data_IF_242254265282
#
_entry.id   IF_242254265282
#
_cell.length_a   1.000
_cell.length_b   1.000
_cell.length_c   1.000
_cell.angle_alpha   90.00
_cell.angle_beta   90.00
_cell.angle_gamma   90.00
#
_symmetry.space_group_name_H-M   'P 1'
#
loop_
_entity.id
_entity.type
_entity.pdbx_description
1 polymer ?
#
# COMPACT_ATOMS: atom_id res chain seq x y z
N UNK A 1 1.54 11.13 2.24
CA UNK A 1 2.95 10.61 3.06
C UNK A 1 3.97 10.04 2.66
N UNK A 2 4.10 10.49 0.91
CA UNK A 2 4.92 10.22 0.00
C UNK A 2 6.40 11.13 0.42
N UNK A 3 6.23 12.65 0.97
CA UNK A 3 7.53 13.32 1.15
C UNK A 3 8.28 12.59 2.48
N UNK A 4 7.89 11.92 3.25
CA UNK A 4 7.86 11.59 4.77
C UNK A 4 9.05 10.11 4.26
N UNK A 5 7.82 9.42 3.42
CA UNK A 5 8.70 7.80 3.26
C UNK A 5 9.48 8.08 2.07
N UNK A 6 9.43 9.34 0.89
CA UNK A 6 10.68 9.27 0.38
C UNK A 6 11.78 9.84 0.49
N UNK A 7 11.20 10.61 1.64
CA UNK A 7 12.80 10.92 2.71
C UNK A 7 13.55 9.66 3.44
N UNK A 8 12.55 8.69 3.53
CA UNK A 8 13.09 7.87 4.33
C UNK A 8 14.03 6.70 3.78
N UNK A 9 13.29 6.67 2.47
CA UNK A 9 13.79 5.09 1.04
C UNK A 9 14.94 6.09 0.42
N UNK A 10 15.12 7.58 0.19
CA UNK A 10 16.21 8.21 -0.37
C UNK A 10 17.59 8.08 0.86
N UNK A 11 17.10 8.04 1.67
CA UNK A 11 18.52 8.30 2.33
C UNK A 11 19.47 7.37 3.06
N UNK A 12 19.13 6.10 2.82
CA UNK A 12 19.51 4.86 3.46
C UNK A 12 18.98 3.65 2.69
N UNK A 13 19.92 2.40 2.39
CA UNK A 13 19.28 1.33 2.31
C UNK A 13 18.67 0.50 3.68
N UNK A 14 17.73 1.05 3.88
CA UNK A 14 16.65 0.88 4.88
C UNK A 14 16.59 -1.04 4.91
N UNK A 15 17.25 -1.23 6.34
CA UNK A 15 17.20 -2.76 6.74
C UNK A 15 15.85 -3.24 6.76
N UNK A 16 14.98 -4.71 6.87
CA UNK A 16 13.77 -4.61 6.85
C UNK A 16 13.40 -3.95 8.27
N UNK A 17 14.27 -4.29 9.41
CA UNK A 17 13.95 -4.01 10.34
C UNK A 17 12.79 -2.42 10.72
N UNK A 18 14.29 -1.29 9.68
CA UNK A 18 13.91 -0.28 9.50
C UNK A 18 12.48 0.10 8.90
N UNK A 19 12.06 -0.84 8.03
CA UNK A 19 10.91 -1.03 7.18
C UNK A 19 9.74 -1.43 7.94
N UNK A 20 9.98 -2.33 8.97
CA UNK A 20 8.87 -2.65 9.73
C UNK A 20 8.68 -1.51 11.27
N UNK A 21 9.53 -0.82 11.58
CA UNK A 21 9.49 0.01 12.20
C UNK A 21 8.52 1.15 11.42
N UNK A 22 9.00 1.66 10.64
CA UNK A 22 7.79 2.49 9.75
C UNK A 22 6.37 2.51 9.63
N UNK A 23 6.46 0.98 9.00
CA UNK A 23 4.88 0.55 9.04
C UNK A 23 4.19 0.49 10.51
N UNK A 24 4.55 -0.47 11.58
CA UNK A 24 4.43 -0.06 12.66
C UNK A 24 3.83 0.92 13.07
N UNK A 25 5.17 1.72 13.31
CA UNK A 25 4.63 3.14 13.98
C UNK A 25 3.74 4.03 13.21
N UNK A 26 4.21 4.06 11.98
CA UNK A 26 3.24 5.21 11.02
C UNK A 26 2.08 4.88 10.30
N UNK A 27 2.03 3.55 9.87
CA UNK A 27 0.55 3.17 9.04
C UNK A 27 -0.34 2.37 10.14
N UNK A 28 0.02 1.30 10.70
CA UNK A 28 -0.69 1.20 11.72
C UNK A 28 -2.04 2.15 12.53
N UNK A 29 -1.16 3.30 13.25
CA UNK A 29 -1.93 4.42 13.72
C UNK A 29 -2.81 5.20 13.29
N UNK A 30 -2.87 5.17 11.73
CA UNK A 30 -3.52 5.85 10.86
C UNK A 30 -5.16 4.79 10.32
N UNK A 31 -4.80 3.16 10.61
CA UNK A 31 -5.49 2.68 10.01
C UNK A 31 -6.71 2.25 11.35
N UNK A 32 -6.14 2.81 12.74
CA UNK A 32 -6.75 2.80 13.88
C UNK A 32 -8.01 4.30 14.12
N UNK A 33 -8.45 4.89 12.76
CA UNK A 33 -9.28 6.21 12.88
C UNK A 33 -10.92 6.21 12.73
N UNK A 34 -11.57 5.83 13.76
CA UNK A 34 -12.89 5.90 13.78
C UNK A 34 -14.29 4.97 12.79
N UNK A 35 -13.37 5.22 11.83
CA UNK A 35 -14.23 4.70 10.50
C UNK A 35 -13.23 3.63 9.35
N UNK A 36 -12.41 3.21 9.96
CA UNK A 36 -11.27 2.64 9.01
C UNK A 36 -11.61 1.03 9.27
N UNK A 37 -11.64 -0.04 8.46
CA UNK A 37 -11.33 -1.40 8.57
C UNK A 37 -10.23 -1.89 7.93
N UNK A 38 -9.06 -3.08 8.53
CA UNK A 38 -8.38 -3.75 7.69
C UNK A 38 -7.30 -3.99 8.17
N UNK A 39 -6.76 -3.15 9.16
CA UNK A 39 -5.05 -3.37 9.31
C UNK A 39 -4.61 -3.59 10.66
N UNK A 40 -4.51 -4.18 11.36
CA UNK A 40 -4.01 -4.53 12.82
C UNK A 40 -2.03 -4.60 12.90
N UNK A 41 -1.90 -4.08 14.09
CA UNK A 41 -0.38 -3.98 14.14
C UNK A 41 -0.18 -5.71 13.73
N UNK A 42 -1.25 -6.96 14.58
CA UNK A 42 -0.46 -8.34 14.06
C UNK A 42 -0.22 -8.66 12.92
N UNK A 43 -1.15 -8.15 11.84
CA UNK A 43 -0.85 -8.30 10.50
C UNK A 43 0.14 -8.04 10.14
N UNK A 44 0.23 -6.60 10.41
CA UNK A 44 1.70 -6.12 9.46
C UNK A 44 3.18 -7.23 10.37
N UNK A 45 3.23 -7.08 11.31
CA UNK A 45 3.93 -8.19 12.24
C UNK A 45 4.38 -9.40 11.31
N UNK A 46 2.70 -9.79 11.48
CA UNK A 46 3.29 -11.36 10.62
C UNK A 46 3.39 -10.89 9.59
N UNK A 47 3.10 -10.51 8.58
CA UNK A 47 3.65 -10.18 6.78
C UNK A 47 4.79 -9.81 7.34
N UNK A 48 5.26 -9.22 7.93
CA UNK A 48 6.79 -8.48 7.83
C UNK A 48 7.58 -9.80 8.37
N UNK A 49 7.41 -10.75 9.08
CA UNK A 49 8.21 -11.95 9.59
C UNK A 49 8.15 -12.99 8.95
N UNK A 50 7.48 -13.50 8.00
CA UNK A 50 7.17 -14.26 6.76
C UNK A 50 7.77 -13.84 5.62
N UNK A 51 8.41 -12.73 5.13
CA UNK A 51 9.59 -12.24 4.02
C UNK A 51 10.68 -12.45 4.37
N UNK A 52 11.68 -12.09 3.47
CA UNK A 52 12.91 -12.10 3.51
C UNK A 52 13.38 -11.06 2.47
N UNK A 53 12.67 -10.85 1.52
CA UNK A 53 12.45 -9.31 0.60
C UNK A 53 11.47 -8.76 0.05
N UNK A 54 11.86 -7.29 0.37
CA UNK A 54 10.39 -6.42 0.01
C UNK A 54 10.51 -5.38 -1.07
N UNK A 55 9.80 -5.57 -1.41
CA UNK A 55 9.73 -3.97 -2.36
C UNK A 55 8.38 -3.10 -2.13
N UNK A 56 8.67 -2.41 -2.08
CA UNK A 56 7.43 -0.93 -1.59
C UNK A 56 7.68 0.20 -3.05
N UNK A 57 6.32 0.44 -3.46
CA UNK A 57 5.89 0.88 -4.36
C UNK A 57 4.25 1.84 -4.31
N UNK A 58 4.81 3.43 -4.36
CA UNK A 58 3.76 4.35 -4.58
C UNK A 58 3.42 4.68 -5.75
N UNK A 59 2.02 4.90 -6.16
CA UNK A 59 1.10 5.69 -7.07
C UNK A 59 0.38 6.17 -6.46
N UNK A 60 -0.20 7.26 -7.25
CA UNK A 60 -0.80 8.69 -7.12
C UNK A 60 -2.01 8.67 -7.96
N UNK A 61 -2.93 9.24 -7.95
CA UNK A 61 -4.41 9.64 -8.90
C UNK A 61 -5.01 10.91 -7.97
N UNK A 62 -5.68 11.41 -9.27
CA UNK A 62 -6.75 12.92 -8.78
C UNK A 62 -7.79 12.73 -10.03
N UNK A 63 -8.99 13.55 -9.23
CA UNK A 63 -9.88 13.35 -9.88
C UNK A 63 -11.08 12.58 -10.39
N UNK A 64 -11.55 11.92 -11.24
CA UNK A 64 -12.65 10.69 -11.58
C UNK A 64 -11.80 9.86 -11.21
N UNK A 65 -10.79 9.69 -12.05
CA UNK A 65 -10.22 8.64 -12.43
C UNK A 65 -8.50 7.80 -11.46
N UNK A 66 -9.43 8.94 -10.34
CA UNK A 66 -8.22 8.65 -9.68
C UNK A 66 -7.58 7.15 -8.88
N UNK A 67 -8.42 6.34 -8.31
CA UNK A 67 -8.32 4.97 -7.89
C UNK A 67 -7.73 4.13 -9.15
N UNK A 68 -7.94 3.52 -10.32
CA UNK A 68 -7.50 3.37 -10.76
C UNK A 68 -6.21 4.28 -11.86
N UNK A 69 -6.08 5.78 -11.59
CA UNK A 69 -4.51 6.30 -12.39
C UNK A 69 -3.56 5.65 -11.12
N UNK A 70 -4.06 5.87 -9.69
CA UNK A 70 -2.96 5.61 -9.28
C UNK A 70 -2.67 3.83 -8.49
N UNK A 71 -3.62 2.71 -8.87
CA UNK A 71 -3.08 1.45 -8.87
C UNK A 71 -2.18 1.28 -9.99
N UNK A 72 -2.67 1.46 -11.06
CA UNK A 72 -2.02 1.53 -12.54
C UNK A 72 -0.54 1.67 -12.30
N UNK A 73 -0.30 3.21 -11.78
CA UNK A 73 0.86 3.93 -11.24
C UNK A 73 1.87 2.72 -10.57
N UNK A 74 1.02 2.59 -9.66
CA UNK A 74 1.37 0.88 -8.33
C UNK A 74 1.97 -0.43 -9.20
N UNK A 75 0.98 -1.02 -10.27
CA UNK A 75 1.20 -2.01 -11.06
C UNK A 75 2.56 -1.82 -11.93
N UNK A 76 2.36 -0.69 -12.34
CA UNK A 76 3.74 -0.64 -14.04
C UNK A 76 4.79 -0.39 -12.76
N UNK A 77 5.03 0.54 -11.31
CA UNK A 77 6.29 0.25 -11.06
C UNK A 77 7.17 -0.71 -10.68
N UNK A 78 5.73 -1.63 -9.99
CA UNK A 78 6.45 -3.03 -9.36
C UNK A 78 6.48 -3.76 -10.36
N UNK A 79 6.01 -3.73 -11.46
CA UNK A 79 6.83 -4.33 -12.66
C UNK A 79 6.34 -5.83 -12.50
N UNK A 80 7.78 -6.53 -13.22
CA UNK A 80 7.96 -7.73 -13.18
C UNK A 80 7.88 -8.81 -12.08
N UNK A 81 8.07 -8.09 -10.67
CA UNK A 81 7.66 -8.80 -9.30
C UNK A 81 6.66 -9.55 -9.43
N UNK A 82 5.15 -9.07 -9.96
CA UNK A 82 4.19 -9.57 -9.76
C UNK A 82 4.37 -10.97 -10.39
N UNK A 83 4.95 -10.97 -11.59
CA UNK A 83 5.03 -12.24 -12.32
C UNK A 83 6.44 -13.24 -11.77
N UNK A 84 7.01 -13.11 -11.38
CA UNK A 84 8.51 -13.91 -10.64
C UNK A 84 8.41 -14.66 -9.63
N UNK A 85 7.60 -13.93 -8.62
CA UNK A 85 7.41 -14.31 -7.67
C UNK A 85 6.42 -15.36 -7.30
N UNK A 86 6.70 -16.39 -6.67
CA UNK A 86 5.53 -17.39 -6.07
C UNK A 86 5.05 -17.14 -4.79
N UNK A 87 4.18 -16.96 -4.60
CA UNK A 87 3.63 -16.71 -2.70
C UNK A 87 3.65 -15.31 -2.34
N UNK A 88 4.28 -14.27 -3.18
CA UNK A 88 4.26 -13.30 -2.82
C UNK A 88 2.94 -12.60 -1.78
N UNK A 89 3.29 -11.96 -0.39
CA UNK A 89 2.13 -11.44 -0.02
C UNK A 89 2.04 -10.32 0.17
N UNK A 90 0.50 -9.21 -0.12
CA UNK A 90 0.59 -7.94 -0.62
C UNK A 90 -0.08 -7.56 0.86
N UNK A 91 0.44 -5.65 1.01
CA UNK A 91 -0.08 -5.05 2.29
C UNK A 91 -0.40 -3.76 1.40
N UNK A 92 -1.42 -3.43 1.52
CA UNK A 92 -1.68 -2.50 0.62
C UNK A 92 -1.93 -1.23 1.73
N UNK A 93 -1.89 0.29 1.36
CA UNK A 93 -2.53 1.06 2.13
C UNK A 93 -2.82 2.32 1.34
N UNK A 94 -4.16 2.94 1.62
CA UNK A 94 -4.71 3.82 0.73
C UNK A 94 -4.68 5.07 1.33
N UNK A 95 -4.39 6.29 1.21
CA UNK A 95 -4.24 7.73 1.74
C UNK A 95 -5.35 8.54 0.80
N UNK A 96 -5.87 8.82 1.18
CA UNK A 96 -7.48 9.81 0.39
C UNK A 96 -7.43 11.28 1.42
N UNK A 97 -7.60 12.08 0.47
CA UNK A 97 -7.77 13.61 0.93
C UNK A 97 -9.16 13.88 1.60
N UNK A 98 -9.76 15.01 0.94
CA UNK A 98 -10.69 15.63 1.25
C UNK A 98 -12.18 15.04 0.87
N UNK A 99 -12.30 14.27 -0.22
CA UNK A 99 -12.70 13.47 -0.93
C UNK A 99 -12.96 12.11 -0.35
N UNK A 100 -14.04 11.42 0.31
CA UNK A 100 -13.91 10.03 1.10
C UNK A 100 -13.61 8.65 0.01
N UNK A 101 -12.99 8.07 0.34
CA UNK A 101 -12.67 6.89 -0.53
C UNK A 101 -14.17 6.12 -1.01
N UNK A 102 -14.75 5.89 -1.42
CA UNK A 102 -15.66 5.23 -2.19
C UNK A 102 -15.67 3.90 -2.50
N UNK A 103 -16.71 3.05 -2.19
CA UNK A 103 -16.48 1.96 -2.48
C UNK A 103 -16.28 1.07 -3.48
N UNK A 104 -16.68 1.96 -4.56
CA UNK A 104 -16.35 1.84 -5.91
C UNK A 104 -15.36 1.58 -6.46
N UNK A 105 -14.82 2.76 -5.63
CA UNK A 105 -12.94 2.80 -6.03
C UNK A 105 -11.81 1.91 -5.66
N UNK A 106 -12.59 1.45 -4.30
CA UNK A 106 -11.85 0.10 -3.30
C UNK A 106 -12.27 -0.88 -4.32
N UNK A 107 -13.40 -1.33 -5.00
CA UNK A 107 -13.53 -2.60 -5.64
C UNK A 107 -12.85 -2.25 -7.10
N UNK A 108 -12.63 -1.18 -7.68
CA UNK A 108 -11.96 -1.26 -8.70
C UNK A 108 -10.49 -1.34 -8.63
N UNK A 109 -9.41 -0.96 -7.55
CA UNK A 109 -7.88 -0.92 -7.18
C UNK A 109 -7.81 -2.56 -6.78
N UNK A 110 -9.19 -3.24 -5.76
CA UNK A 110 -8.86 -4.37 -5.54
C UNK A 110 -8.57 -5.82 -6.95
N UNK A 111 -9.97 -5.45 -8.02
CA UNK A 111 -10.09 -5.83 -8.74
C UNK A 111 -8.70 -5.95 -9.80
N UNK A 112 -8.04 -4.58 -10.32
CA UNK A 112 -6.44 -4.63 -11.00
C UNK A 112 -5.73 -4.92 -10.32
N UNK A 113 -5.76 -5.23 -9.04
CA UNK A 113 -4.21 -5.77 -7.96
C UNK A 113 -5.12 -7.63 -8.28
N UNK A 114 -5.91 -8.40 -8.10
CA UNK A 114 -6.40 -9.30 -8.55
C UNK A 114 -5.93 -10.34 -10.21
N UNK A 115 -6.46 -9.21 -11.17
CA UNK A 115 -6.11 -9.31 -12.36
C UNK A 115 -4.87 -9.31 -12.73
N UNK A 116 -3.70 -8.55 -12.01
CA UNK A 116 -2.24 -8.67 -12.25
C UNK A 116 -1.91 -9.85 -11.64
N UNK A 117 -1.96 -10.11 -10.13
CA UNK A 117 -1.42 -10.99 -9.46
C UNK A 117 -1.94 -12.57 -9.48
N UNK A 118 -3.14 -12.20 -10.47
CA UNK A 118 -3.79 -14.05 -10.22
C UNK A 118 -5.05 -14.26 -9.15
N UNK A 119 -5.48 -15.56 -9.15
CA UNK A 119 -6.12 -16.04 -7.85
C UNK A 119 -5.20 -16.44 -6.50
N UNK A 120 -3.78 -15.92 -6.36
CA UNK A 120 -2.88 -16.42 -5.54
C UNK A 120 -2.54 -14.96 -4.29
N UNK A 121 -3.69 -13.97 -4.87
CA UNK A 121 -3.24 -13.02 -3.52
C UNK A 121 -3.59 -12.88 -2.28
N UNK A 122 -2.52 -13.05 -1.30
CA UNK A 122 -2.95 -12.48 -0.20
C UNK A 122 -2.37 -11.41 0.08
N UNK A 123 -4.02 -10.65 0.27
CA UNK A 123 -3.91 -9.22 0.40
C UNK A 123 -4.20 -8.58 2.01
N UNK A 124 -3.40 -8.04 2.65
CA UNK A 124 -3.80 -7.31 3.65
C UNK A 124 -3.66 -5.78 3.76
N UNK A 125 -5.21 -4.89 3.49
CA UNK A 125 -5.64 -3.53 3.45
C UNK A 125 -6.12 -2.85 4.40
N UNK A 126 -5.62 -1.45 3.83
CA UNK A 126 -6.35 -0.19 5.49
C UNK A 126 -6.56 0.92 4.53
N UNK A 127 -6.73 1.67 4.75
CA UNK A 127 -7.28 3.20 3.96
C UNK A 127 -6.89 4.15 5.06
N UNK A 128 -6.61 5.87 4.85
CA UNK A 128 -6.69 6.22 6.38
C UNK A 128 -6.95 7.64 5.38
N UNK A 129 -7.35 8.65 6.21
CA UNK A 129 -7.60 10.08 5.83
C UNK A 129 -6.83 10.74 5.72
N UNK A 130 -6.00 11.64 4.93
CA UNK A 130 -4.99 12.58 4.84
C UNK A 130 -5.62 14.32 3.80
N UNK A 131 -5.87 15.07 4.81
CA UNK A 131 -6.51 16.66 3.94
C UNK A 131 -5.76 17.12 3.37
N UNK A 132 -3.79 17.11 3.42
CA UNK A 132 -3.26 17.09 2.86
C UNK A 132 -2.98 17.04 1.24
N UNK A 133 -3.51 15.93 1.07
CA UNK A 133 -3.38 15.46 -0.22
C UNK A 133 -4.71 16.01 -0.86
N UNK A 134 -5.54 17.13 -0.63
CA UNK A 134 -6.62 17.75 -1.42
C UNK A 134 -7.76 16.64 -2.01
N UNK A 135 -7.47 16.50 -3.46
CA UNK A 135 -8.56 15.60 -4.29
C UNK A 135 -7.70 14.49 -4.43
N UNK A 136 -6.77 14.08 -4.26
CA UNK A 136 -5.92 13.03 -4.38
C UNK A 136 -6.15 11.83 -3.97
N UNK A 137 -5.55 10.98 -4.54
CA UNK A 137 -5.32 9.04 -4.04
C UNK A 137 -4.38 8.54 -4.17
N UNK A 138 -3.35 8.46 -2.83
CA UNK A 138 -2.24 7.72 -2.46
C UNK A 138 -2.43 6.21 -1.95
N UNK A 139 -1.68 5.33 -3.36
CA UNK A 139 -1.26 3.94 -2.77
C UNK A 139 -0.15 3.74 -2.82
N UNK A 140 -0.26 3.28 -1.63
CA UNK A 140 1.36 2.17 -1.58
C UNK A 140 1.22 1.03 -1.26
N UNK A 141 1.93 0.31 -2.00
CA UNK A 141 2.16 -1.02 -2.20
C UNK A 141 3.48 -2.19 -1.59
N UNK A 142 3.43 -2.50 -0.86
CA UNK A 142 4.54 -3.40 0.15
C UNK A 142 4.26 -4.74 -0.50
N UNK A 143 5.04 -5.19 -1.18
CA UNK A 143 5.70 -6.54 -1.27
C UNK A 143 6.14 -7.60 -1.13
N UNK A 144 6.20 -8.52 0.14
CA UNK A 144 6.98 -9.29 0.24
C UNK A 144 6.75 -10.91 0.11
N UNK A 145 8.35 -11.00 -0.09
CA UNK A 145 8.33 -12.66 -0.41
C UNK A 145 10.16 -13.07 0.43
N UNK A 146 10.01 -14.71 0.47
CA UNK A 146 10.96 -15.09 0.33
C UNK A 146 12.29 -15.09 -0.39
#
# INVERSE_FOLDING_TARGET
MEKRLEELFNNSSLTVEELKNVFVNHLVPLVHGGDLIGLDRGDVEHFMDDSDKFRLVIGTGAGESRAIDAIEEVLTKLGSVVEEVDHAKYLMYIEYGTDDLMMDELVRIMNCCEEKTGDKMEIVWGAGRNNELGNQLEILLLVGWK
#
